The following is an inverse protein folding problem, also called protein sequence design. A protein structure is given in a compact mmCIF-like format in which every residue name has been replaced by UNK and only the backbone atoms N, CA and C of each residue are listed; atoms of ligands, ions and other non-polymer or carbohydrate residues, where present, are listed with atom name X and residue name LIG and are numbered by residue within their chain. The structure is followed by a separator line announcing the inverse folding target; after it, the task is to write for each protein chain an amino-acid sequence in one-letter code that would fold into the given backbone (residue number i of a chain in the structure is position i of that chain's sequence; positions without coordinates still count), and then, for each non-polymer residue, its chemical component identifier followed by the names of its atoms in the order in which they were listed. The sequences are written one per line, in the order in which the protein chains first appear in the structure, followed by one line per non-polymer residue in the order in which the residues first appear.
data_IF_329939335270
#
_entry.id   IF_329939335270
#
_cell.length_a   1.000
_cell.length_b   1.000
_cell.length_c   1.000
_cell.angle_alpha   90.00
_cell.angle_beta   90.00
_cell.angle_gamma   90.00
#
_symmetry.space_group_name_H-M   'P 1'
#
loop_
_entity.id
_entity.type
_entity.pdbx_description
1 polymer ?
#
# COMPACT_ATOMS: atom_id res chain seq x y z
N UNK A 1 -14.93 27.49 40.11
CA UNK A 1 -14.86 28.67 39.61
C UNK A 1 -13.67 29.13 38.90
N UNK A 2 -13.73 28.33 37.78
CA UNK A 2 -12.83 28.66 37.17
C UNK A 2 -12.88 28.74 35.17
N UNK A 3 -12.36 30.32 34.83
CA UNK A 3 -13.14 30.04 33.72
C UNK A 3 -11.93 29.81 32.61
N UNK A 4 -12.20 29.26 31.81
CA UNK A 4 -11.01 28.71 30.52
C UNK A 4 -10.53 30.47 29.82
N UNK A 5 -9.22 30.11 30.00
CA UNK A 5 -8.36 31.30 28.92
C UNK A 5 -8.44 31.13 27.71
N UNK A 6 -9.02 31.73 26.87
CA UNK A 6 -8.89 31.75 25.34
C UNK A 6 -7.82 32.40 25.10
N UNK A 7 -6.67 30.65 24.73
CA UNK A 7 -5.56 30.66 23.81
C UNK A 7 -5.79 30.90 21.91
N UNK A 8 -5.45 32.04 21.93
CA UNK A 8 -5.70 32.29 20.12
C UNK A 8 -5.00 30.93 19.47
N UNK A 9 -5.79 31.49 18.65
CA UNK A 9 -5.40 29.86 17.60
C UNK A 9 -4.80 30.20 16.43
N UNK A 10 -3.78 30.26 15.75
CA UNK A 10 -3.64 30.39 14.73
C UNK A 10 -2.30 29.27 13.82
N UNK A 11 -2.83 28.41 12.97
CA UNK A 11 -2.28 27.59 12.24
C UNK A 11 -2.97 26.28 12.20
N UNK A 12 -4.33 26.65 11.79
CA UNK A 12 -4.87 25.11 10.72
C UNK A 12 -3.61 25.41 9.69
N UNK A 13 -3.20 24.35 9.76
CA UNK A 13 -2.45 24.10 8.39
C UNK A 13 -3.41 23.76 7.43
N UNK A 14 -3.29 24.19 6.05
CA UNK A 14 -3.77 24.16 5.23
C UNK A 14 -4.68 23.08 4.96
N UNK A 15 -6.21 22.72 4.60
CA UNK A 15 -6.86 21.72 4.27
C UNK A 15 -6.00 21.11 3.28
N UNK A 16 -5.61 19.67 3.68
CA UNK A 16 -4.78 18.94 2.85
C UNK A 16 -5.75 18.72 1.93
N UNK A 17 -5.00 19.12 0.86
CA UNK A 17 -5.61 18.61 -1.10
C UNK A 17 -5.54 16.94 -0.49
N UNK A 18 -6.26 16.35 -0.76
CA UNK A 18 -6.63 14.92 -0.28
C UNK A 18 -5.45 14.07 -1.49
N UNK A 19 -4.47 13.35 -0.72
CA UNK A 19 -2.99 13.05 -1.49
C UNK A 19 -3.85 11.65 -2.22
N UNK A 20 -3.55 11.44 -3.36
CA UNK A 20 -3.90 10.65 -4.39
C UNK A 20 -3.27 9.89 -4.28
N UNK A 21 -1.94 9.34 -3.23
CA UNK A 21 -1.24 8.29 -3.22
C UNK A 21 -1.59 7.08 -3.37
N UNK A 22 -0.87 6.24 -4.04
CA UNK A 22 -1.58 4.46 -3.53
C UNK A 22 -0.84 3.96 -2.69
N UNK A 23 -0.92 3.08 -1.76
CA UNK A 23 0.48 2.31 -1.09
C UNK A 23 0.37 0.99 -1.47
N UNK A 24 1.29 0.60 -1.67
CA UNK A 24 1.30 -0.67 -1.65
C UNK A 24 2.22 -1.86 -1.40
N UNK A 25 1.48 -2.58 -0.29
CA UNK A 25 2.18 -3.40 0.31
C UNK A 25 2.18 -5.20 0.34
N UNK A 26 3.25 -5.28 0.16
CA UNK A 26 3.31 -6.73 0.25
C UNK A 26 4.33 -7.50 2.28
N UNK A 27 2.84 -7.58 2.53
CA UNK A 27 3.30 -8.19 3.87
C UNK A 27 4.18 -9.64 4.28
N UNK A 28 5.14 -8.94 4.70
CA UNK A 28 5.71 -9.71 5.78
C UNK A 28 6.51 -9.31 6.98
N UNK A 29 6.49 -10.13 8.21
CA UNK A 29 6.70 -9.83 9.57
C UNK A 29 8.68 -9.50 9.36
N UNK A 30 9.55 -10.45 8.44
CA UNK A 30 10.67 -10.18 8.71
C UNK A 30 11.29 -8.86 7.74
N UNK A 31 10.64 -9.08 6.39
CA UNK A 31 10.29 -8.00 5.56
C UNK A 31 8.97 -7.72 5.07
N UNK A 32 8.69 -6.61 4.92
CA UNK A 32 7.43 -6.22 4.32
C UNK A 32 7.69 -5.36 3.49
N UNK A 33 7.57 -5.54 1.65
CA UNK A 33 7.82 -4.70 0.69
C UNK A 33 6.79 -3.56 0.53
N UNK A 34 7.39 -2.24 0.24
CA UNK A 34 6.36 -0.88 -0.01
C UNK A 34 6.49 -0.62 -1.06
N UNK A 35 5.61 -0.02 -1.87
CA UNK A 35 5.76 1.30 -3.32
C UNK A 35 4.49 2.60 -2.41
N UNK A 36 4.85 3.44 -2.95
CA UNK A 36 4.09 4.52 -2.80
C UNK A 36 3.62 5.13 -4.23
N UNK A 37 3.15 4.96 -4.67
CA UNK A 37 2.99 5.48 -6.13
C UNK A 37 1.45 6.34 -6.23
N UNK A 38 1.98 7.57 -7.39
CA UNK A 38 1.21 8.76 -7.77
C UNK A 38 0.34 7.99 -9.10
N UNK A 39 -1.16 7.73 -8.82
CA UNK A 39 -1.75 7.68 -10.23
C UNK A 39 -2.19 8.51 -11.16
N UNK A 40 -1.82 8.36 -12.42
CA UNK A 40 -1.32 9.24 -13.42
C UNK A 40 -1.78 8.43 -14.59
N UNK A 41 -2.24 8.74 -16.14
CA UNK A 41 -1.86 8.03 -17.27
C UNK A 41 -0.17 7.27 -17.34
N UNK A 42 0.47 7.58 -16.99
CA UNK A 42 1.79 7.12 -16.94
C UNK A 42 2.27 7.27 -15.16
N UNK A 43 1.72 6.15 -14.43
CA UNK A 43 2.18 6.31 -12.46
C UNK A 43 3.13 6.66 -12.70
N UNK A 44 3.44 7.35 -11.67
CA UNK A 44 4.52 7.95 -11.27
C UNK A 44 5.28 7.06 -9.58
N UNK A 45 6.18 6.44 -9.97
CA UNK A 45 7.12 5.85 -8.63
C UNK A 45 7.93 6.48 -7.55
N UNK A 46 6.75 7.23 -6.71
CA UNK A 46 7.25 8.46 -5.33
C UNK A 46 7.89 7.68 -4.72
N UNK A 47 8.06 6.67 -4.06
CA UNK A 47 9.09 5.83 -3.26
C UNK A 47 8.87 4.00 -3.02
N UNK A 48 9.95 3.84 -2.61
CA UNK A 48 9.86 2.06 -2.34
C UNK A 48 10.80 1.56 -1.58
N UNK A 49 10.60 0.73 -1.00
CA UNK A 49 11.62 0.27 0.09
C UNK A 49 11.14 -1.51 0.85
N UNK A 50 11.82 -1.36 1.66
CA UNK A 50 11.61 -2.48 2.34
C UNK A 50 11.24 -2.07 4.22
N UNK A 51 10.59 -2.41 4.95
CA UNK A 51 10.51 -2.46 5.95
C UNK A 51 10.80 -3.60 6.84
N UNK A 52 12.16 -3.57 7.71
CA UNK A 52 12.51 -5.20 8.13
C UNK A 52 12.99 -4.90 9.90
N UNK A 53 12.85 -6.47 10.32
CA UNK A 53 12.70 -6.61 11.39
C UNK A 53 13.53 -7.47 11.86
N UNK A 54 13.92 -7.40 12.63
CA UNK A 54 15.00 -7.91 13.04
C UNK A 54 14.92 -9.83 13.56
N UNK A 55 15.07 -11.18 13.05
CA UNK A 55 14.70 -12.12 13.29
C UNK A 55 14.65 -12.84 14.50
N UNK A 56 15.89 -12.19 15.25
CA UNK A 56 16.53 -12.36 16.72
C UNK A 56 15.49 -11.87 17.53
N UNK A 57 14.59 -11.01 17.45
CA UNK A 57 14.20 -10.29 18.39
C UNK A 57 12.21 -11.15 18.01
N UNK A 58 12.14 -11.01 19.96
CA UNK A 58 10.99 -11.84 20.11
C UNK A 58 9.68 -11.22 18.95
N UNK A 59 8.49 -11.74 18.58
CA UNK A 59 7.27 -11.61 18.09
C UNK A 59 6.21 -10.24 18.60
N UNK A 60 6.16 -9.73 19.93
CA UNK A 60 5.28 -8.47 19.74
C UNK A 60 6.68 -7.31 19.51
N UNK A 61 7.59 -7.42 19.89
CA UNK A 61 8.76 -6.31 19.54
C UNK A 61 9.14 -6.07 17.87
N UNK A 62 8.68 -7.09 17.41
CA UNK A 62 8.83 -6.80 15.53
C UNK A 62 7.35 -6.38 15.43
N UNK A 63 6.34 -6.91 16.08
CA UNK A 63 5.17 -6.56 15.34
C UNK A 63 5.21 -4.93 15.92
N UNK A 64 5.74 -4.35 16.95
CA UNK A 64 6.14 -3.19 17.47
C UNK A 64 6.73 -2.44 16.68
N UNK A 65 7.52 -2.62 15.98
CA UNK A 65 8.68 -2.26 15.01
C UNK A 65 8.36 -1.41 13.72
N UNK A 66 7.25 -3.12 12.81
CA UNK A 66 6.88 -3.03 11.87
C UNK A 66 5.95 -1.93 11.99
N UNK A 67 4.79 -1.69 13.15
CA UNK A 67 4.23 -0.80 13.34
C UNK A 67 4.59 0.51 13.01
N UNK A 68 5.35 1.06 13.96
CA UNK A 68 6.58 2.39 13.89
C UNK A 68 6.79 2.53 12.70
N UNK A 69 7.01 1.71 11.50
CA UNK A 69 7.61 1.91 10.62
C UNK A 69 6.68 2.42 9.80
N UNK A 70 5.36 1.50 9.82
CA UNK A 70 4.15 1.71 9.06
C UNK A 70 3.65 3.55 9.51
N UNK A 71 3.40 3.67 10.75
CA UNK A 71 3.03 5.05 11.17
C UNK A 71 4.04 5.77 10.21
N UNK A 72 5.19 5.92 10.69
CA UNK A 72 5.98 6.55 9.94
C UNK A 72 5.80 7.07 8.19
N UNK A 73 5.76 6.33 7.22
CA UNK A 73 5.05 5.85 5.94
C UNK A 73 4.42 6.37 5.89
N UNK A 74 2.80 6.38 6.67
CA UNK A 74 1.54 7.05 6.34
C UNK A 74 1.70 8.39 6.69
N UNK A 75 2.46 8.76 7.84
CA UNK A 75 2.76 10.00 8.14
C UNK A 75 3.44 11.24 6.83
N UNK A 76 4.07 10.52 6.21
CA UNK A 76 5.01 10.80 5.42
C UNK A 76 4.34 11.22 4.43
N UNK A 77 3.65 10.06 3.69
CA UNK A 77 2.85 10.20 2.35
C UNK A 77 1.53 10.44 2.47
N UNK A 78 0.39 10.29 3.54
CA UNK A 78 -0.33 10.09 3.58
C UNK A 78 -1.35 9.21 2.19
N UNK A 79 -1.00 8.38 1.92
CA UNK A 79 -2.11 7.86 0.80
C UNK A 79 -3.34 8.06 0.77
N UNK A 80 -4.31 7.83 -0.23
CA UNK A 80 -6.08 7.54 -0.44
C UNK A 80 -6.08 6.40 -0.10
N UNK A 81 -5.24 5.43 -1.12
CA UNK A 81 -5.26 3.84 -0.63
C UNK A 81 -4.61 3.18 -0.21
N UNK A 82 -4.51 1.89 0.09
CA UNK A 82 -3.69 0.92 -0.01
C UNK A 82 -3.93 -0.15 -0.46
N UNK A 83 -3.26 -0.41 -0.81
CA UNK A 83 -2.91 -2.23 -1.56
C UNK A 83 -2.52 -3.30 -1.58
N UNK A 84 -2.74 -4.46 -0.66
CA UNK A 84 -2.20 -5.38 0.25
C UNK A 84 -2.38 -6.84 -0.30
N UNK A 85 -1.46 -7.62 -0.21
CA UNK A 85 -1.46 -9.00 -1.15
C UNK A 85 -1.86 -9.46 0.08
N UNK A 86 -3.02 -10.37 -0.57
CA UNK A 86 -3.91 -11.28 0.66
C UNK A 86 -3.14 -12.76 0.85
N UNK A 87 -3.48 -12.82 2.01
CA UNK A 87 -2.49 -13.83 2.14
C UNK A 87 -3.21 -15.26 2.26
N UNK A 88 -2.85 -16.43 1.76
CA UNK A 88 -3.04 -17.07 1.94
C UNK A 88 -2.93 -18.75 2.67
N UNK A 89 -3.63 -19.41 3.04
CA UNK A 89 -2.80 -20.29 4.25
C UNK A 89 -2.68 -21.59 3.11
N UNK A 90 -1.56 -21.96 2.35
CA UNK A 90 -1.08 -22.73 1.34
C UNK A 90 -0.23 -23.75 1.74
N UNK A 91 0.75 -23.99 2.40
CA UNK A 91 1.58 -25.09 2.92
C UNK A 91 2.57 -24.77 3.91
N UNK A 92 2.69 -23.60 4.43
CA UNK A 92 2.95 -23.14 6.39
C UNK A 92 3.06 -22.20 6.54
N UNK A 93 2.38 -23.12 8.15
CA UNK A 93 1.45 -22.53 8.90
C UNK A 93 1.90 -21.35 9.84
N UNK A 94 3.61 -22.06 9.54
CA UNK A 94 3.96 -20.92 10.75
C UNK A 94 4.33 -19.81 10.60
N UNK A 95 4.87 -19.66 8.97
CA UNK A 95 5.47 -18.91 8.16
C UNK A 95 3.68 -17.49 7.78
N UNK A 96 2.80 -18.32 7.75
CA UNK A 96 1.44 -17.93 7.13
C UNK A 96 1.15 -17.30 8.54
N UNK A 97 1.25 -17.57 9.23
CA UNK A 97 0.84 -16.62 10.73
C UNK A 97 1.08 -15.40 10.73
N UNK A 98 2.74 -15.41 10.73
CA UNK A 98 3.45 -14.30 10.88
C UNK A 98 3.35 -13.20 9.74
N UNK A 99 2.80 -13.50 8.63
CA UNK A 99 2.74 -12.92 7.42
C UNK A 99 1.23 -12.24 7.39
N UNK A 100 0.55 -12.92 8.68
CA UNK A 100 -1.14 -12.63 8.57
C UNK A 100 -0.81 -11.22 10.17
N UNK A 101 -0.19 -11.86 10.94
CA UNK A 101 -0.13 -10.95 11.77
C UNK A 101 0.33 -9.35 10.84
N UNK A 102 1.41 -9.54 10.45
CA UNK A 102 1.60 -8.61 9.45
C UNK A 102 0.78 -7.84 9.04
N UNK A 103 0.16 -8.15 8.23
CA UNK A 103 -1.06 -7.56 7.08
C UNK A 103 -1.69 -7.30 7.88
N UNK A 104 -2.50 -7.71 9.13
CA UNK A 104 -3.55 -7.39 10.28
C UNK A 104 -3.04 -6.03 10.60
N UNK A 105 -1.70 -5.72 11.09
CA UNK A 105 -1.50 -4.53 11.46
C UNK A 105 -1.50 -3.59 10.29
N UNK A 106 -1.09 -3.78 9.07
CA UNK A 106 -1.20 -2.96 7.58
C UNK A 106 -2.61 -2.26 7.44
N UNK A 107 -3.74 -3.52 7.66
CA UNK A 107 -4.91 -3.51 7.26
C UNK A 107 -5.47 -2.36 8.38
N UNK A 108 -5.33 -2.67 9.37
CA UNK A 108 -5.98 -2.16 10.66
C UNK A 108 -5.93 -0.12 10.65
N UNK A 109 -3.78 -0.14 10.47
CA UNK A 109 -3.48 1.10 10.20
C UNK A 109 -4.03 1.92 9.21
N UNK A 110 -4.23 1.54 7.98
CA UNK A 110 -4.83 2.28 7.16
C UNK A 110 -6.22 2.37 7.18
N UNK A 111 -7.12 1.87 7.83
CA UNK A 111 -8.52 1.47 7.61
C UNK A 111 -8.92 2.57 8.72
N UNK A 112 -7.74 2.72 9.73
CA UNK A 112 -7.97 4.19 11.25
C UNK A 112 -7.49 5.23 10.85
N UNK A 113 -6.88 5.56 9.79
CA UNK A 113 -6.49 6.50 8.78
C UNK A 113 -7.27 7.20 7.20
N UNK A 114 -8.65 6.25 7.04
CA UNK A 114 -9.87 6.22 6.54
C UNK A 114 -8.85 6.13 5.16
N UNK A 115 -7.74 5.48 4.94
CA UNK A 115 -7.59 4.80 3.26
C UNK A 115 -8.59 4.02 2.78
N UNK A 116 -8.30 3.92 1.66
CA UNK A 116 -9.49 2.97 0.78
C UNK A 116 -8.42 2.11 0.87
N UNK A 117 -9.06 0.48 1.31
CA UNK A 117 -8.18 -0.41 1.65
C UNK A 117 -8.99 -1.85 0.43
N UNK A 118 -7.61 -1.87 -0.30
CA UNK A 118 -7.92 -3.27 -1.19
C UNK A 118 -7.30 -4.44 -0.75
N UNK A 119 -7.90 -5.70 -0.96
CA UNK A 119 -6.58 -6.89 -1.34
C UNK A 119 -6.78 -7.71 -2.26
N UNK A 120 -5.37 -7.98 -3.16
CA UNK A 120 -5.59 -8.40 -4.11
C UNK A 120 -4.54 -10.17 -4.04
N UNK A 121 -5.34 -11.24 -4.59
CA UNK A 121 -4.43 -12.56 -5.05
C UNK A 121 -3.28 -12.34 -5.80
N UNK A 122 -2.18 -12.92 -5.68
CA UNK A 122 -0.59 -13.36 -6.57
C UNK A 122 -1.81 -13.40 -8.04
N UNK A 123 -2.80 -14.33 -8.26
CA UNK A 123 -3.33 -13.98 -9.43
C UNK A 123 -3.52 -13.02 -10.13
N UNK A 124 -4.50 -12.33 -9.41
CA UNK A 124 -5.30 -11.05 -10.01
C UNK A 124 -4.05 -9.91 -10.19
N UNK A 125 -2.69 -9.83 -9.12
CA UNK A 125 -1.89 -8.70 -9.68
C UNK A 125 -1.08 -9.57 -11.01
N UNK A 126 -0.86 -10.80 -10.97
CA UNK A 126 -0.10 -11.23 -12.45
C UNK A 126 -1.40 -11.10 -13.37
N UNK A 127 -2.55 -11.15 -13.58
CA UNK A 127 -3.46 -10.58 -14.86
C UNK A 127 -3.31 -9.67 -14.67
N UNK A 128 -3.72 -8.74 -13.97
CA UNK A 128 -3.32 -7.21 -14.30
C UNK A 128 -2.24 -6.62 -14.96
N UNK A 129 -0.77 -7.03 -14.16
CA UNK A 129 0.21 -6.51 -15.00
C UNK A 129 0.77 -6.99 -15.70
N UNK A 130 0.61 -8.54 -15.99
CA UNK A 130 1.71 -9.40 -17.13
C UNK A 130 0.55 -9.57 -18.13
N UNK A 131 -1.12 -9.48 -18.14
CA UNK A 131 -1.58 -10.07 -18.83
C UNK A 131 -2.39 -11.47 -18.48
N UNK A 132 -1.85 -12.06 -17.37
CA UNK A 132 -2.23 -13.63 -17.56
C UNK A 132 -1.54 -14.01 -16.17
N UNK A 133 -2.56 -14.68 -15.36
CA UNK A 133 -2.42 -15.48 -13.96
C UNK A 133 -1.09 -16.31 -13.36
N UNK A 134 -0.98 -17.10 -14.74
CA UNK A 134 0.26 -17.75 -15.04
C UNK A 134 1.94 -17.25 -15.15
N UNK A 135 1.83 -15.46 -15.25
CA UNK A 135 3.16 -15.00 -15.40
C UNK A 135 4.07 -15.47 -14.53
N UNK A 136 5.81 -15.30 -14.19
CA UNK A 136 6.62 -15.28 -13.48
C UNK A 136 7.10 -14.19 -12.70
N UNK A 137 7.75 -14.26 -11.70
CA UNK A 137 8.16 -13.35 -11.45
C UNK A 137 8.88 -12.42 -12.10
N UNK A 138 10.17 -12.76 -12.79
CA UNK A 138 11.01 -12.16 -13.70
C UNK A 138 9.84 -10.99 -14.86
N UNK A 139 8.89 -12.17 -15.10
CA UNK A 139 7.76 -11.20 -15.95
C UNK A 139 7.13 -10.16 -15.58
N UNK A 140 6.60 -10.28 -14.40
CA UNK A 140 5.68 -9.24 -13.91
C UNK A 140 6.99 -7.96 -13.49
N UNK A 141 7.96 -8.37 -12.81
CA UNK A 141 9.15 -6.90 -12.44
C UNK A 141 9.51 -6.33 -13.68
N UNK A 142 9.26 -7.02 -14.95
CA UNK A 142 9.72 -6.44 -16.10
C UNK A 142 8.77 -5.56 -16.29
N UNK A 143 7.08 -5.88 -16.21
CA UNK A 143 6.32 -4.70 -16.60
C UNK A 143 6.38 -3.54 -15.69
N UNK A 144 6.23 -4.02 -14.36
CA UNK A 144 6.25 -2.68 -13.55
C UNK A 144 7.71 -2.13 -13.52
N UNK A 145 9.20 -2.77 -14.10
CA UNK A 145 9.70 -1.64 -14.93
C UNK A 145 9.35 -0.87 -16.03
N UNK A 146 8.49 -1.28 -16.89
CA UNK A 146 8.22 -0.88 -18.49
C UNK A 146 6.88 0.21 -17.89
N UNK A 147 5.97 0.07 -16.45
CA UNK A 147 5.52 0.74 -16.25
C UNK A 147 5.73 1.99 -15.76
N UNK A 148 6.95 2.33 -14.60
CA UNK A 148 7.50 3.37 -14.31
C UNK A 148 8.41 3.98 -15.21
N UNK A 149 8.59 3.19 -16.53
CA UNK A 149 10.24 3.57 -17.38
C UNK A 149 11.34 3.64 -16.56
N UNK A 150 11.42 2.83 -15.83
CA UNK A 150 12.75 2.38 -14.93
C UNK A 150 13.76 1.67 -15.94
N UNK A 151 15.17 2.07 -15.62
CA UNK A 151 16.02 1.56 -16.64
C UNK A 151 16.44 -0.17 -15.86
N UNK A 152 16.02 -0.71 -14.85
CA UNK A 152 15.91 -1.56 -14.68
C UNK A 152 15.19 -2.33 -13.46
N UNK A 153 14.67 -3.63 -13.50
CA UNK A 153 13.70 -3.78 -12.50
C UNK A 153 13.72 -3.33 -11.21
N UNK A 154 12.94 -3.37 -10.12
CA UNK A 154 12.72 -2.46 -8.89
C UNK A 154 13.97 -3.59 -8.52
N UNK A 155 14.15 -3.33 -7.06
CA UNK A 155 15.18 -3.86 -6.52
C UNK A 155 14.64 -3.33 -4.55
N UNK A 156 14.89 -4.20 -3.61
CA UNK A 156 14.87 -5.98 -3.73
C UNK A 156 13.08 -6.29 -4.24
N UNK A 157 12.94 -7.47 -4.12
CA UNK A 157 12.00 -8.08 -4.84
C UNK A 157 10.94 -7.95 -3.95
N UNK A 158 10.50 -8.04 -2.59
CA UNK A 158 9.58 -7.23 -2.23
C UNK A 158 8.94 -6.05 -2.38
N UNK A 159 9.69 -5.12 -2.62
CA UNK A 159 9.73 -3.56 -2.85
C UNK A 159 9.24 -3.96 -4.43
N UNK A 160 9.59 -4.71 -5.14
CA UNK A 160 8.99 -5.14 -6.64
C UNK A 160 7.18 -5.56 -6.56
N UNK A 161 7.59 -6.28 -5.72
CA UNK A 161 6.05 -6.68 -5.42
C UNK A 161 4.78 -6.23 -5.08
N UNK A 162 5.39 -5.31 -4.27
CA UNK A 162 4.59 -3.89 -3.61
C UNK A 162 4.27 -2.77 -4.56
N UNK A 163 5.24 -2.73 -5.75
CA UNK A 163 5.03 -1.85 -6.98
C UNK A 163 3.98 -2.39 -7.59
N UNK A 164 4.09 -3.40 -7.72
CA UNK A 164 3.07 -4.53 -8.80
C UNK A 164 1.81 -4.17 -7.79
N UNK A 165 1.58 -4.47 -6.80
CA UNK A 165 0.49 -4.32 -5.97
C UNK A 165 -0.54 -2.65 -5.98
N UNK A 166 0.08 -2.05 -6.05
CA UNK A 166 0.19 -0.50 -6.21
C UNK A 166 -0.18 -0.43 -7.82
N UNK A 167 0.18 -0.81 -8.77
CA UNK A 167 -0.11 -0.96 -9.71
C UNK A 167 -1.61 -1.77 -10.28
N UNK A 168 -1.38 -2.58 -9.53
CA UNK A 168 -2.91 -3.38 -10.10
C UNK A 168 -4.10 -2.22 -9.64
N UNK A 169 -3.78 -1.70 -8.15
CA UNK A 169 -5.22 -1.34 -7.87
C UNK A 169 -5.04 -0.12 -8.58
N UNK A 170 -4.29 1.14 -8.62
CA UNK A 170 -4.47 2.16 -10.16
C UNK A 170 -5.31 0.94 -11.26
N UNK A 171 -4.55 0.13 -12.11
CA UNK A 171 -5.53 -0.95 -13.41
C UNK A 171 -6.89 -0.85 -12.55
N UNK A 172 -6.92 -1.53 -12.19
CA UNK A 172 -8.66 -1.94 -11.31
C UNK A 172 -9.88 -0.98 -11.00
N UNK A 173 -8.78 0.47 -10.50
CA UNK A 173 -9.96 1.63 -9.46
C UNK A 173 -10.48 2.78 -10.97
N UNK A 174 -10.43 2.60 -12.04
CA UNK A 174 -10.90 4.15 -12.67
C UNK A 174 -12.34 3.86 -12.82
N UNK A 175 -12.73 2.44 -12.71
CA UNK A 175 -14.37 2.46 -13.20
C UNK A 175 -15.12 2.63 -12.26
N UNK A 176 -14.53 2.62 -11.08
CA UNK A 176 -15.31 2.74 -9.73
C UNK A 176 -15.50 4.49 -9.13
N UNK A 177 -14.12 5.19 -9.86
CA UNK A 177 -14.17 6.76 -10.22
C UNK A 177 -15.07 7.43 -11.07
N UNK A 178 -15.11 6.75 -12.32
CA UNK A 178 -16.14 7.37 -13.46
C UNK A 178 -17.33 6.68 -12.97
N UNK A 179 -17.61 5.96 -12.29
CA UNK A 179 -19.36 5.70 -11.91
C UNK A 179 -19.27 6.41 -11.14
N UNK A 180 -19.03 6.86 -9.97
CA UNK A 180 -19.31 7.41 -9.21
C UNK A 180 -19.54 8.76 -9.61
N UNK A 181 -19.04 9.33 -10.23
CA UNK A 181 -18.71 11.02 -10.67
C UNK A 181 -20.05 10.90 -11.93
N UNK A 182 -20.15 9.87 -12.77
CA UNK A 182 -21.25 9.81 -13.77
C UNK A 182 -23.29 9.87 -12.69
N UNK A 183 -23.02 8.83 -11.10
CA UNK A 183 -24.48 8.92 -10.77
C UNK A 183 -24.79 10.07 -9.70
N UNK A 184 -23.42 11.20 -9.96
CA UNK A 184 -23.86 12.39 -9.12
C UNK A 184 -23.82 13.47 -10.15
N UNK A 185 -23.79 13.50 -11.34
CA UNK A 185 -24.55 14.39 -11.99
C UNK A 185 -25.68 13.96 -12.92
N UNK A 186 -26.25 12.85 -12.85
CA UNK A 186 -27.81 12.16 -13.32
C UNK A 186 -28.87 12.68 -12.88
N UNK A 187 -28.63 13.00 -11.37
CA UNK A 187 -29.52 13.08 -10.28
C UNK A 187 -30.15 14.54 -10.18
N UNK A 188 -30.19 15.69 -11.61
CA UNK A 188 -30.85 16.83 -11.34
C UNK A 188 -31.63 16.57 -12.21
#
# INVERSE_FOLDING_TARGET
MFAPQQGSNTTRRAVNEASDLVLGIDPGLTRCGFAVVRPDAQPELVSLGVLATPASDELPSRLAHLQRDLEALFDEYAPAAVAVERVFFQHNTRTAMSVGQASGIVLAMAAARGCDVAQYTPTQVKNSIAGWGGADKSAVARMVQMRFGLRSAPKPADAADAAALALCHIATQPFARSVSSAQLRGGR
#
